data_IF_000601827568
#
_entry.id   IF_000601827568
#
_cell.length_a   1.000
_cell.length_b   1.000
_cell.length_c   1.000
_cell.angle_alpha   90.00
_cell.angle_beta   90.00
_cell.angle_gamma   90.00
#
_symmetry.space_group_name_H-M   'P 1'
#
loop_
_entity.id
_entity.type
_entity.pdbx_description
1 polymer ?
#
# COMPACT_ATOMS: atom_id res chain seq x y z
N UNK A 1 35.25 -51.46 -1.20
CA UNK A 1 35.57 -50.59 -2.35
C UNK A 1 34.22 -50.26 -2.90
N UNK A 2 33.27 -49.64 -2.66
CA UNK A 2 32.15 -49.48 -2.89
C UNK A 2 31.94 -48.12 -2.47
N UNK A 3 32.43 -47.11 -1.62
CA UNK A 3 32.18 -45.87 -0.81
C UNK A 3 32.58 -44.89 -1.75
N UNK A 4 34.04 -45.31 -2.21
CA UNK A 4 34.65 -44.07 -2.75
C UNK A 4 33.75 -43.55 -4.64
N UNK A 5 33.02 -45.00 -5.12
CA UNK A 5 32.80 -44.63 -6.11
C UNK A 5 31.68 -43.47 -6.62
N UNK A 6 30.60 -43.56 -5.13
CA UNK A 6 29.51 -42.69 -5.58
C UNK A 6 29.70 -41.61 -5.07
N UNK A 7 30.76 -40.89 -4.47
CA UNK A 7 31.20 -39.45 -3.97
C UNK A 7 31.60 -38.82 -5.08
N UNK A 8 32.52 -39.62 -6.03
CA UNK A 8 33.38 -39.17 -6.61
C UNK A 8 32.19 -38.79 -8.29
N UNK A 9 30.59 -39.76 -8.12
CA UNK A 9 29.95 -39.17 -9.35
C UNK A 9 28.73 -38.05 -8.63
N UNK A 10 28.30 -38.11 -7.29
CA UNK A 10 27.89 -36.58 -6.87
C UNK A 10 29.02 -35.45 -7.37
N UNK A 11 29.88 -35.51 -7.09
CA UNK A 11 30.72 -33.72 -7.00
C UNK A 11 30.92 -34.06 -8.84
N UNK A 12 30.98 -34.90 -9.86
CA UNK A 12 31.09 -34.60 -10.82
C UNK A 12 29.38 -33.70 -11.80
N UNK A 13 28.33 -35.09 -10.81
CA UNK A 13 26.96 -34.16 -11.09
C UNK A 13 26.86 -32.41 -10.93
N UNK A 14 27.31 -32.52 -9.74
CA UNK A 14 27.08 -31.37 -9.16
C UNK A 14 28.22 -30.11 -9.75
N UNK A 15 28.75 -30.42 -10.15
CA UNK A 15 30.05 -29.36 -11.40
C UNK A 15 29.62 -29.73 -12.66
N UNK A 16 28.68 -30.63 -13.38
CA UNK A 16 27.79 -30.49 -14.18
C UNK A 16 26.49 -29.32 -14.32
N UNK A 17 26.20 -29.27 -13.48
CA UNK A 17 25.10 -28.39 -12.87
C UNK A 17 25.18 -27.03 -12.60
N UNK A 18 26.14 -27.26 -12.27
CA UNK A 18 26.58 -25.56 -11.89
C UNK A 18 27.81 -25.14 -13.03
N UNK A 19 27.68 -25.76 -14.01
CA UNK A 19 28.31 -25.53 -15.56
C UNK A 19 27.09 -25.34 -16.51
N UNK A 20 26.34 -26.13 -16.18
CA UNK A 20 25.03 -25.66 -16.86
C UNK A 20 24.30 -24.58 -16.51
N UNK A 21 24.53 -23.67 -15.41
CA UNK A 21 23.87 -22.78 -14.91
C UNK A 21 25.53 -21.83 -15.63
N UNK A 22 24.82 -20.55 -16.70
CA UNK A 22 25.34 -19.62 -17.25
C UNK A 22 25.60 -18.61 -16.69
N UNK A 23 26.42 -18.09 -16.71
CA UNK A 23 26.81 -16.70 -15.60
C UNK A 23 25.56 -15.43 -16.05
N UNK A 24 25.22 -15.83 -17.28
CA UNK A 24 24.12 -14.84 -17.93
C UNK A 24 22.94 -15.19 -17.29
N UNK A 25 22.26 -16.17 -16.90
CA UNK A 25 20.79 -17.14 -15.99
C UNK A 25 21.31 -16.35 -14.88
N UNK A 26 22.48 -16.20 -13.85
CA UNK A 26 22.73 -15.90 -12.89
C UNK A 26 22.32 -14.44 -12.68
N UNK A 27 23.01 -13.23 -13.54
CA UNK A 27 22.30 -12.00 -13.57
C UNK A 27 20.94 -12.16 -13.55
N UNK A 28 20.51 -12.49 -14.78
CA UNK A 28 18.97 -12.51 -15.25
C UNK A 28 17.91 -13.42 -13.55
N UNK A 29 18.26 -13.59 -13.28
CA UNK A 29 17.82 -14.03 -11.80
C UNK A 29 18.07 -13.74 -10.98
N UNK A 30 19.42 -12.56 -10.87
CA UNK A 30 19.39 -11.70 -9.73
C UNK A 30 18.64 -10.19 -10.22
N UNK A 31 19.02 -9.77 -11.44
CA UNK A 31 17.60 -8.90 -11.96
C UNK A 31 16.03 -8.90 -11.78
N UNK A 32 15.68 -10.02 -12.17
CA UNK A 32 14.67 -10.56 -11.58
C UNK A 32 14.13 -10.73 -9.92
N UNK A 33 15.17 -10.83 -9.27
CA UNK A 33 15.08 -11.01 -7.76
C UNK A 33 14.72 -9.86 -7.29
N UNK A 34 15.46 -9.10 -7.86
CA UNK A 34 15.88 -7.73 -7.35
C UNK A 34 14.38 -6.91 -7.89
N UNK A 35 13.91 -7.42 -8.82
CA UNK A 35 12.28 -6.45 -9.93
C UNK A 35 11.61 -7.09 -9.00
N UNK A 36 11.47 -8.52 -8.89
CA UNK A 36 10.34 -9.09 -7.65
C UNK A 36 10.74 -8.78 -6.47
N UNK A 37 11.73 -8.20 -5.69
CA UNK A 37 11.99 -7.44 -4.21
C UNK A 37 11.23 -6.05 -4.27
N UNK A 38 11.62 -5.34 -5.82
CA UNK A 38 11.20 -4.14 -5.59
C UNK A 38 9.67 -4.03 -6.05
N UNK A 39 8.89 -5.19 -6.38
CA UNK A 39 7.76 -5.25 -6.65
C UNK A 39 6.88 -5.96 -5.52
N UNK A 40 8.33 -6.90 -4.35
CA UNK A 40 7.12 -7.18 -3.52
C UNK A 40 7.15 -6.34 -2.12
N UNK A 41 8.48 -4.93 -2.06
CA UNK A 41 8.63 -4.09 -0.94
C UNK A 41 7.50 -2.98 -1.56
N UNK A 42 6.75 -3.24 -3.02
CA UNK A 42 5.82 -2.70 -3.53
C UNK A 42 4.34 -3.85 -3.08
N UNK A 43 4.25 -4.15 -2.27
CA UNK A 43 3.14 -4.40 -1.60
C UNK A 43 2.34 -2.88 -1.39
N UNK A 44 1.37 -2.35 -1.95
CA UNK A 44 1.99 -1.28 -2.92
C UNK A 44 1.16 0.43 -1.97
N UNK A 45 1.55 1.01 -1.41
CA UNK A 45 1.02 1.85 -0.69
C UNK A 45 -0.66 2.09 -1.19
N UNK A 46 -0.77 2.41 -2.18
CA UNK A 46 -1.71 2.04 -3.77
C UNK A 46 -2.51 1.12 -3.58
N UNK A 47 -2.36 -0.13 -3.21
CA UNK A 47 -2.94 -1.12 -2.79
C UNK A 47 -3.83 -1.47 -1.33
N UNK A 48 -2.86 -0.96 -0.59
CA UNK A 48 -3.22 -0.67 0.94
C UNK A 48 -4.40 0.15 0.94
N UNK A 49 -4.04 1.20 0.25
CA UNK A 49 -4.87 2.56 0.41
C UNK A 49 -6.60 2.36 -0.57
N UNK A 50 -6.60 1.42 -1.28
CA UNK A 50 -7.12 1.04 -1.85
C UNK A 50 -8.14 -0.55 -1.71
N UNK A 51 -7.51 -1.28 -1.24
CA UNK A 51 -8.13 -1.95 -0.27
C UNK A 51 -8.83 -1.52 1.17
N UNK A 52 -8.49 -0.45 1.69
CA UNK A 52 -9.26 0.05 2.77
C UNK A 52 -10.38 1.10 2.46
N UNK A 53 -9.96 1.82 1.24
CA UNK A 53 -11.05 2.48 0.89
C UNK A 53 -12.72 1.97 0.14
N UNK A 54 -11.99 0.21 -0.13
CA UNK A 54 -13.03 -0.38 -0.77
C UNK A 54 -14.17 -1.24 0.96
N UNK A 55 -13.10 -1.43 1.68
CA UNK A 55 -13.36 -2.09 3.02
C UNK A 55 -14.59 -0.62 3.31
N UNK A 56 -14.16 -0.04 3.94
CA UNK A 56 -14.88 1.26 4.37
C UNK A 56 -15.94 1.18 3.72
N UNK A 57 -15.62 1.61 2.36
CA UNK A 57 -17.44 1.50 1.53
C UNK A 57 -18.12 0.65 1.65
N UNK A 58 -17.63 -0.55 1.91
CA UNK A 58 -18.88 -1.55 2.21
C UNK A 58 -19.36 -1.60 3.03
N UNK A 59 -18.89 -1.32 4.90
CA UNK A 59 -19.35 -1.09 5.68
C UNK A 59 -20.08 0.00 5.84
N UNK A 60 -19.85 1.24 5.44
CA UNK A 60 -20.66 2.40 4.91
C UNK A 60 -21.96 1.89 3.97
N UNK A 61 -21.93 1.12 3.71
CA UNK A 61 -23.32 0.98 2.37
C UNK A 61 -23.96 -0.10 3.37
N UNK A 62 -23.72 -0.97 4.19
CA UNK A 62 -23.90 -2.53 4.88
C UNK A 62 -23.22 -2.68 6.02
N UNK A 63 -23.44 -2.22 6.97
CA UNK A 63 -22.71 -2.00 8.63
C UNK A 63 -22.74 -4.09 9.03
N UNK A 64 -21.78 -4.01 9.00
CA UNK A 64 -21.27 -5.14 9.61
C UNK A 64 -20.39 -5.68 10.50
N UNK A 65 -20.73 -6.61 11.30
CA UNK A 65 -19.30 -6.88 12.51
C UNK A 65 -19.28 -5.54 13.57
N UNK A 66 -18.73 -5.23 14.33
CA UNK A 66 -18.33 -4.34 15.61
C UNK A 66 -18.04 -3.10 15.13
N UNK A 67 -18.32 -1.80 16.15
CA UNK A 67 -17.79 -0.70 15.09
C UNK A 67 -16.46 -0.68 15.54
N UNK A 68 -15.24 -0.83 16.37
CA UNK A 68 -14.09 -0.98 15.91
C UNK A 68 -13.56 -1.23 14.83
N UNK A 69 -14.45 -2.18 13.85
CA UNK A 69 -13.51 -2.41 12.51
C UNK A 69 -13.75 -0.89 11.56
N UNK A 70 -14.99 -0.33 11.74
CA UNK A 70 -14.91 0.57 10.41
C UNK A 70 -14.01 1.49 11.16
N UNK A 71 -13.64 1.91 12.87
CA UNK A 71 -12.95 2.68 12.97
C UNK A 71 -11.56 2.64 12.84
N UNK A 72 -11.00 1.11 12.76
CA UNK A 72 -9.94 1.22 12.91
C UNK A 72 -9.55 1.02 11.40
N UNK A 73 -10.41 0.71 10.44
CA UNK A 73 -10.06 1.07 8.73
C UNK A 73 -9.82 2.71 8.71
N UNK A 74 -10.98 3.48 9.01
CA UNK A 74 -10.24 4.92 9.01
C UNK A 74 -9.04 5.35 9.54
N UNK A 75 -8.76 4.84 10.28
CA UNK A 75 -6.95 5.20 11.37
C UNK A 75 -6.40 4.71 10.60
N UNK A 76 -6.39 3.52 10.06
CA UNK A 76 -5.55 2.93 8.85
C UNK A 76 -5.38 3.61 7.69
N UNK A 77 -6.03 4.00 7.11
CA UNK A 77 -5.81 4.57 5.85
C UNK A 77 -5.78 6.02 5.96
N UNK A 78 -6.26 6.41 7.02
CA UNK A 78 -5.75 8.39 7.15
C UNK A 78 -4.46 8.64 7.63
N UNK A 79 -4.05 7.34 8.84
CA UNK A 79 -2.51 7.43 9.28
C UNK A 79 -1.79 7.25 7.76
N UNK A 80 -1.95 6.33 7.00
CA UNK A 80 -1.15 5.77 5.78
C UNK A 80 -1.43 7.37 4.73
N UNK A 81 -2.26 7.87 4.60
CA UNK A 81 -2.62 9.46 3.64
C UNK A 81 -1.23 10.18 4.32
N UNK A 82 -1.49 10.41 5.96
CA UNK A 82 -0.02 11.25 6.66
C UNK A 82 1.37 10.75 6.29
N UNK A 83 1.39 9.23 6.49
CA UNK A 83 2.80 8.82 6.27
C UNK A 83 3.55 9.09 4.59
N UNK A 84 2.34 8.81 4.01
CA UNK A 84 2.42 9.07 2.24
C UNK A 84 2.81 10.54 2.04
N UNK A 85 2.48 11.79 2.87
CA UNK A 85 2.03 13.40 2.81
C UNK A 85 3.91 13.23 2.78
N UNK A 86 4.26 12.88 4.25
CA UNK A 86 5.14 12.63 4.70
C UNK A 86 6.82 12.43 3.69
N UNK A 87 6.66 11.49 2.98
CA UNK A 87 7.11 10.60 2.42
C UNK A 87 7.33 11.33 0.94
N UNK A 88 6.33 12.07 0.36
CA UNK A 88 6.36 13.06 -0.26
C UNK A 88 7.27 14.37 0.08
N UNK A 89 6.89 14.39 0.81
CA UNK A 89 7.59 15.77 1.44
C UNK A 89 9.25 15.80 1.30
N UNK A 90 9.84 14.48 1.83
CA UNK A 90 10.74 14.10 1.65
C UNK A 90 11.53 14.03 0.39
N UNK A 91 10.93 13.81 -0.36
CA UNK A 91 11.44 13.29 -1.81
C UNK A 91 12.37 12.07 -1.99
N UNK A 92 11.42 11.36 -0.96
CA UNK A 92 11.49 9.66 -1.44
C UNK A 92 10.95 9.01 -2.68
N UNK A 93 12.19 8.88 -3.82
CA UNK A 93 11.65 8.39 -4.46
C UNK A 93 11.27 6.99 -4.81
N UNK A 94 11.45 6.47 -3.78
CA UNK A 94 10.99 4.52 -3.69
C UNK A 94 9.20 4.67 -3.75
N UNK A 95 8.39 5.96 -3.14
CA UNK A 95 7.45 5.65 -2.46
C UNK A 95 6.60 6.51 -3.84
N UNK A 96 7.32 7.80 -4.57
CA UNK A 96 7.04 8.77 -5.49
C UNK A 96 5.86 7.90 -6.47
N UNK A 97 6.48 6.88 -6.97
CA UNK A 97 5.52 6.05 -8.20
C UNK A 97 4.02 5.42 -7.65
N UNK A 98 4.09 5.36 -6.07
CA UNK A 98 2.83 4.72 -5.26
C UNK A 98 1.78 6.09 -5.32
N UNK A 99 2.89 7.15 -4.90
CA UNK A 99 2.44 8.49 -4.67
C UNK A 99 1.45 8.85 -5.87
N UNK A 100 2.08 8.63 -7.04
CA UNK A 100 1.14 9.11 -8.24
C UNK A 100 0.48 8.63 -8.84
N UNK A 101 0.47 6.96 -8.31
CA UNK A 101 -0.72 6.22 -8.54
C UNK A 101 -2.26 6.74 -7.37
N UNK A 102 -1.71 6.93 -6.49
CA UNK A 102 -2.73 7.41 -5.48
C UNK A 102 -3.58 8.45 -5.78
N UNK A 103 -2.33 9.93 -6.04
CA UNK A 103 -3.03 10.89 -6.73
C UNK A 103 -3.99 10.93 -8.32
N UNK A 104 -3.41 10.10 -8.79
CA UNK A 104 -3.49 9.48 -10.22
C UNK A 104 -5.44 8.80 -10.29
N UNK A 105 -5.37 8.12 -9.26
CA UNK A 105 -6.97 7.79 -8.84
C UNK A 105 -7.99 8.79 -8.27
N UNK A 106 -7.30 9.75 -7.88
CA UNK A 106 -8.41 10.93 -7.01
C UNK A 106 -8.64 10.24 -5.96
N UNK A 107 -9.70 11.15 -5.29
CA UNK A 107 -10.23 10.99 -4.16
C UNK A 107 -10.30 10.24 -3.68
N UNK A 108 -10.31 9.67 -2.94
CA UNK A 108 -10.94 7.93 -1.68
C UNK A 108 -12.43 8.36 -1.86
N UNK A 109 -12.99 6.87 -2.51
CA UNK A 109 -14.47 6.89 -2.41
C UNK A 109 -15.02 6.93 -1.01
N UNK A 110 -14.81 6.47 -0.07
CA UNK A 110 -15.17 6.61 1.16
C UNK A 110 -15.57 7.75 1.70
N UNK A 111 -14.44 9.17 1.16
CA UNK A 111 -14.53 10.24 1.31
C UNK A 111 -15.72 10.91 0.57
N UNK A 112 -16.24 10.36 -0.46
CA UNK A 112 -17.61 11.68 -1.10
C UNK A 112 -18.78 10.30 -1.40
N UNK A 113 -18.68 9.39 -0.73
CA UNK A 113 -19.97 8.18 -0.91
C UNK A 113 -20.51 8.46 -0.27
N UNK A 114 -22.29 9.31 -0.18
CA UNK A 114 -23.05 8.71 0.67
C UNK A 114 -23.55 7.75 1.28
N UNK A 115 -23.97 7.87 2.82
CA UNK A 115 -23.95 6.64 3.64
C UNK A 115 -25.40 6.91 4.48
N UNK A 116 -25.78 6.19 5.27
CA UNK A 116 -26.86 6.51 6.18
C UNK A 116 -26.48 6.44 7.26
N UNK A 117 -26.24 7.33 8.16
CA UNK A 117 -25.96 7.77 9.90
C UNK A 117 -26.98 6.54 10.71
N UNK A 118 -28.23 6.80 10.11
CA UNK A 118 -29.15 6.64 10.84
C UNK A 118 -29.16 4.92 11.05
N UNK A 119 -28.66 3.89 9.55
CA UNK A 119 -28.49 2.89 10.02
C UNK A 119 -27.13 2.38 10.49
N UNK A 120 -25.76 3.48 10.61
CA UNK A 120 -24.75 2.88 11.24
C UNK A 120 -25.40 3.24 13.15
N UNK A 121 -25.57 4.02 12.99
CA UNK A 121 -26.03 4.43 14.67
C UNK A 121 -27.26 3.01 15.34
N UNK A 122 -28.01 2.54 14.02
CA UNK A 122 -28.97 1.55 14.56
C UNK A 122 -27.98 0.13 15.26
N UNK A 123 -26.92 -0.21 13.71
CA UNK A 123 -26.12 -1.31 13.95
C UNK A 123 -25.14 -1.53 15.22
N UNK A 124 -24.51 -0.58 15.40
CA UNK A 124 -23.47 0.02 16.16
C UNK A 124 -24.05 -0.14 17.79
N UNK A 125 -25.10 0.68 17.66
CA UNK A 125 -26.17 1.19 18.98
C UNK A 125 -25.09 2.43 19.70
N UNK A 126 -24.69 3.09 18.36
CA UNK A 126 -23.55 4.42 18.55
C UNK A 126 -24.49 5.68 19.13
N UNK A 127 -23.70 6.20 20.62
CA UNK A 127 -25.01 7.51 20.91
C UNK A 127 -24.22 8.77 20.50
N UNK A 128 -24.13 9.83 20.74
CA UNK A 128 -23.64 10.66 20.57
C UNK A 128 -22.30 11.11 20.54
N UNK A 129 -21.62 10.46 21.49
CA UNK A 129 -20.43 10.47 21.63
C UNK A 129 -19.47 9.98 20.42
N UNK A 130 -20.05 8.57 20.00
CA UNK A 130 -19.84 7.67 19.13
C UNK A 130 -19.90 8.00 17.84
N UNK A 131 -21.12 9.11 17.45
CA UNK A 131 -21.20 9.62 16.49
C UNK A 131 -20.48 11.07 16.21
N UNK A 132 -20.34 11.56 17.14
CA UNK A 132 -18.89 12.73 16.94
C UNK A 132 -17.71 12.32 17.09
N UNK A 133 -17.66 10.98 17.29
CA UNK A 133 -15.89 10.57 16.78
C UNK A 133 -16.04 10.31 15.32
N UNK A 134 -17.32 9.41 15.01
CA UNK A 134 -16.95 8.81 13.81
C UNK A 134 -17.11 10.25 12.53
N UNK A 135 -17.99 11.29 13.39
CA UNK A 135 -17.74 12.42 12.28
C UNK A 135 -15.78 13.35 12.51
N UNK A 136 -15.68 13.09 13.38
CA UNK A 136 -14.34 13.53 13.77
C UNK A 136 -13.25 12.63 12.49
N UNK A 137 -13.20 11.31 12.46
CA UNK A 137 -12.40 10.18 11.92
C UNK A 137 -12.98 11.11 10.20
N UNK A 138 -14.09 11.40 9.87
CA UNK A 138 -14.23 11.27 8.74
C UNK A 138 -13.81 12.44 8.28
N UNK A 139 -13.78 13.46 9.08
CA UNK A 139 -13.03 14.68 9.00
C UNK A 139 -11.59 14.84 9.06
N UNK A 140 -10.81 14.12 9.62
CA UNK A 140 -9.72 13.94 9.55
C UNK A 140 -8.96 13.08 8.15
N UNK A 141 -9.52 12.07 7.92
CA UNK A 141 -9.58 11.46 6.83
C UNK A 141 -9.38 12.07 5.44
N UNK A 142 -11.03 13.20 5.58
CA UNK A 142 -10.77 14.31 4.38
C UNK A 142 -9.31 15.67 4.59
N UNK A 143 -8.87 15.95 5.57
CA UNK A 143 -8.20 16.71 5.86
C UNK A 143 -7.05 15.78 5.84
N UNK A 144 -6.26 14.90 5.98
CA UNK A 144 -5.33 14.21 5.48
C UNK A 144 -5.26 13.61 4.13
N UNK A 145 -6.09 13.65 3.36
CA UNK A 145 -5.88 13.22 2.08
C UNK A 145 -5.79 14.61 1.03
N UNK A 146 -6.20 15.50 1.64
CA UNK A 146 -5.99 17.28 1.02
C UNK A 146 -4.60 17.85 1.47
N UNK A 147 -4.03 16.97 2.36
CA UNK A 147 -2.42 17.40 2.40
C UNK A 147 -1.81 16.48 2.26
N UNK A 148 -1.73 15.48 1.66
CA UNK A 148 -1.14 14.00 0.26
C UNK A 148 -1.09 15.27 -0.67
N UNK A 149 -2.53 15.48 -1.02
CA UNK A 149 -2.96 16.13 -2.44
C UNK A 149 -2.20 17.12 -2.98
N UNK A 150 -2.08 18.07 -2.54
CA UNK A 150 -1.43 19.54 -1.96
C UNK A 150 0.03 19.08 -1.63
N UNK A 151 0.84 18.19 -1.33
CA UNK A 151 2.29 17.63 -1.18
C UNK A 151 2.44 17.26 -2.61
N UNK A 152 1.76 16.62 -3.20
CA UNK A 152 2.22 15.64 -4.20
C UNK A 152 2.05 17.06 -5.73
N UNK A 153 1.44 17.76 -5.53
CA UNK A 153 1.58 19.16 -6.49
C UNK A 153 2.53 19.45 -6.41
N UNK A 154 2.88 20.14 -4.99
CA UNK A 154 3.98 20.43 -4.92
C UNK A 154 5.04 19.97 -5.50
N UNK A 155 5.27 18.81 -5.41
CA UNK A 155 6.17 17.57 -5.55
C UNK A 155 6.34 17.87 -7.21
N UNK A 156 5.21 18.01 -7.83
CA UNK A 156 5.17 17.74 -9.09
C UNK A 156 5.49 19.22 -10.19
N UNK A 157 4.97 20.34 -9.74
CA UNK A 157 5.46 21.89 -10.13
C UNK A 157 7.02 21.69 -9.52
N UNK A 158 7.80 21.65 -8.55
CA UNK A 158 9.10 21.04 -8.62
C UNK A 158 9.83 21.02 -9.50
N UNK A 159 9.87 19.36 -9.61
CA UNK A 159 10.14 19.04 -10.46
C UNK A 159 10.53 19.06 -11.83
N UNK A 160 8.91 19.74 -12.47
CA UNK A 160 9.05 20.78 -13.59
C UNK A 160 9.74 21.95 -13.62
N UNK A 161 10.32 22.43 -13.01
CA UNK A 161 11.12 23.72 -12.75
C UNK A 161 12.17 23.74 -12.35
N UNK A 162 12.39 22.64 -11.61
CA UNK A 162 13.92 22.01 -11.81
C UNK A 162 15.13 21.44 -12.60
N UNK A 163 14.32 21.38 -13.45
CA UNK A 163 14.55 20.34 -15.04
C UNK A 163 15.50 21.24 -16.10
N UNK A 164 15.49 22.54 -16.00
CA UNK A 164 16.46 23.41 -16.53
C UNK A 164 18.08 22.85 -16.01
#
# INVERSE_FOLDING_TARGET
KTVLNVRNNCDRKANLLLKLIRPEMINVFTLYLKFLLVSYCACNVYDFIVSKDEAICNLLKEPTGIDDLIIDEYKSVTKKFGELEEEVKRLNESVIQSAEAVYKRGKPHFITRRYSLGKLKLHYNWGPREVNYFEFLTMNARFKWLDFEEAYKNYTIARSTGAD
#
